data_IF_574443643610
#
_entry.id   IF_574443643610
#
_cell.length_a   1.000
_cell.length_b   1.000
_cell.length_c   1.000
_cell.angle_alpha   90.00
_cell.angle_beta   90.00
_cell.angle_gamma   90.00
#
_symmetry.space_group_name_H-M   'P 1'
#
loop_
_entity.id
_entity.type
_entity.pdbx_description
1 polymer ?
#
# COMPACT_ATOMS: atom_id res chain seq x y z
N UNK A 1 15.65 -12.08 -2.76
CA UNK A 1 15.34 -12.14 -3.91
C UNK A 1 16.38 -11.41 -4.39
N UNK A 2 16.99 -11.99 -5.54
CA UNK A 2 17.57 -10.88 -6.36
C UNK A 2 16.49 -10.93 -7.85
N UNK A 3 15.42 -10.22 -7.77
CA UNK A 3 14.24 -10.01 -8.75
C UNK A 3 14.37 -8.72 -9.35
N UNK A 4 14.27 -8.14 -10.36
CA UNK A 4 14.01 -7.10 -10.63
C UNK A 4 12.99 -6.18 -9.98
N UNK A 5 12.90 -4.84 -9.84
CA UNK A 5 11.87 -3.38 -9.61
C UNK A 5 10.49 -3.76 -9.64
N UNK A 6 10.51 -4.62 -11.23
CA UNK A 6 9.51 -4.24 -12.03
C UNK A 6 9.06 -5.82 -12.27
N UNK A 7 7.92 -5.80 -12.57
CA UNK A 7 7.23 -6.94 -12.93
C UNK A 7 6.20 -6.94 -14.84
N UNK A 8 5.98 -7.38 -15.81
CA UNK A 8 5.70 -7.30 -17.06
C UNK A 8 4.63 -7.93 -17.49
N UNK A 9 3.76 -7.58 -17.98
CA UNK A 9 2.38 -7.82 -18.21
C UNK A 9 2.10 -7.51 -19.57
N UNK A 10 2.08 -8.65 -20.08
CA UNK A 10 1.90 -9.34 -22.04
C UNK A 10 0.25 -9.84 -22.27
N UNK A 11 -0.19 -9.08 -23.61
CA UNK A 11 -1.25 -9.49 -23.77
C UNK A 11 -1.55 -9.51 -25.32
N UNK A 12 -0.97 -10.30 -26.72
CA UNK A 12 -1.10 -9.60 -27.77
C UNK A 12 -0.26 -8.35 -28.46
N UNK A 13 -0.37 -7.48 -28.71
CA UNK A 13 0.57 -6.13 -28.88
C UNK A 13 0.96 -5.74 -27.81
N UNK A 14 0.09 -5.83 -26.09
CA UNK A 14 0.13 -4.88 -25.57
C UNK A 14 1.45 -5.44 -24.55
N UNK A 15 1.84 -4.54 -23.95
CA UNK A 15 3.23 -4.94 -23.63
C UNK A 15 3.35 -3.68 -21.91
N UNK A 16 3.30 -3.99 -20.89
CA UNK A 16 3.56 -2.88 -19.96
C UNK A 16 4.44 -3.73 -18.96
N UNK A 17 5.89 -2.55 -18.29
CA UNK A 17 6.64 -3.04 -17.48
C UNK A 17 6.36 -1.91 -16.45
N UNK A 18 6.07 -2.47 -15.41
CA UNK A 18 5.44 -1.94 -13.86
C UNK A 18 6.52 -2.17 -12.70
N UNK A 19 6.96 -1.29 -12.10
CA UNK A 19 7.30 -1.00 -10.88
C UNK A 19 6.40 -1.63 -9.83
N UNK A 20 6.92 -2.26 -8.85
CA UNK A 20 6.28 -2.93 -7.53
C UNK A 20 5.63 -1.90 -6.96
N UNK A 21 6.39 -1.02 -6.53
CA UNK A 21 5.69 0.32 -5.62
C UNK A 21 4.41 1.30 -6.41
N UNK A 22 4.33 1.03 -7.75
CA UNK A 22 3.23 1.52 -9.01
C UNK A 22 1.68 1.09 -8.03
N UNK A 23 1.91 -0.47 -7.43
CA UNK A 23 0.87 -1.31 -6.62
C UNK A 23 0.00 -0.38 -5.46
N UNK A 24 1.11 0.58 -4.82
CA UNK A 24 0.89 1.62 -3.72
C UNK A 24 0.07 2.39 -4.57
N UNK A 25 0.32 3.15 -5.51
CA UNK A 25 -0.36 4.21 -5.99
C UNK A 25 -0.50 4.66 -7.08
N UNK A 26 -0.87 3.62 -7.88
CA UNK A 26 -2.22 3.52 -9.11
C UNK A 26 -3.25 3.38 -8.99
N UNK A 27 -4.33 4.47 -9.34
CA UNK A 27 -5.57 4.18 -9.07
C UNK A 27 -6.29 2.82 -9.27
N UNK A 28 -7.01 2.50 -8.18
CA UNK A 28 -7.60 0.63 -8.44
C UNK A 28 -8.18 0.41 -9.68
N UNK A 29 -8.81 1.42 -10.26
CA UNK A 29 -9.44 0.94 -11.69
C UNK A 29 -8.20 0.56 -12.51
N UNK A 30 -7.18 1.23 -12.67
CA UNK A 30 -6.16 1.02 -13.58
C UNK A 30 -5.54 0.10 -13.46
N UNK A 31 -5.25 -0.68 -11.67
CA UNK A 31 -4.67 -2.02 -11.40
C UNK A 31 -6.04 -3.02 -12.11
N UNK A 32 -7.08 -3.12 -11.76
CA UNK A 32 -8.27 -3.77 -12.23
C UNK A 32 -7.89 -3.99 -13.17
N UNK A 33 -7.98 -2.96 -14.44
CA UNK A 33 -7.79 -3.29 -16.15
C UNK A 33 -6.56 -3.95 -15.93
N UNK A 34 -5.47 -3.65 -15.39
CA UNK A 34 -3.72 -4.49 -15.53
C UNK A 34 -4.10 -5.53 -15.24
N UNK A 35 -4.71 -6.17 -13.70
CA UNK A 35 -4.60 -7.33 -13.78
C UNK A 35 -5.81 -8.34 -14.72
N UNK A 36 -7.24 -7.88 -14.96
CA UNK A 36 -7.46 -8.01 -16.07
C UNK A 36 -6.63 -8.72 -17.39
N UNK A 37 -5.83 -7.51 -17.98
CA UNK A 37 -5.37 -7.97 -18.79
C UNK A 37 -3.97 -9.74 -18.51
N UNK A 38 -3.61 -9.84 -17.42
CA UNK A 38 -2.54 -10.51 -17.12
C UNK A 38 -3.26 -11.73 -16.85
N UNK A 39 -4.61 -11.52 -16.46
CA UNK A 39 -5.51 -12.53 -16.60
C UNK A 39 -5.73 -13.16 -17.99
N UNK A 40 -6.20 -12.24 -18.85
CA UNK A 40 -6.32 -13.10 -20.14
C UNK A 40 -5.41 -13.65 -21.17
N UNK A 41 -4.10 -13.48 -20.28
CA UNK A 41 -2.64 -14.27 -21.05
C UNK A 41 -2.40 -14.68 -19.38
N UNK A 42 -2.76 -15.24 -18.67
CA UNK A 42 -2.21 -15.76 -17.36
C UNK A 42 -1.38 -17.09 -17.99
N UNK A 43 -1.06 -17.86 -18.44
CA UNK A 43 0.22 -18.77 -18.94
C UNK A 43 1.19 -17.68 -19.40
N UNK A 44 1.26 -16.80 -20.27
CA UNK A 44 2.66 -15.44 -20.58
C UNK A 44 2.72 -14.68 -19.39
N UNK A 45 1.70 -14.18 -18.34
CA UNK A 45 1.71 -13.79 -17.07
C UNK A 45 2.59 -14.10 -16.01
N UNK A 46 2.49 -15.39 -16.07
CA UNK A 46 2.45 -16.36 -14.53
C UNK A 46 3.75 -15.85 -13.69
N UNK A 47 4.93 -15.25 -14.37
CA UNK A 47 5.93 -14.64 -13.51
C UNK A 47 5.37 -13.74 -12.89
N UNK A 48 5.05 -12.50 -13.72
CA UNK A 48 4.34 -11.55 -13.21
C UNK A 48 3.22 -11.54 -12.06
N UNK A 49 2.35 -12.28 -12.12
CA UNK A 49 1.18 -13.40 -10.95
C UNK A 49 1.82 -12.94 -10.30
N UNK A 50 2.61 -14.31 -10.09
CA UNK A 50 3.31 -14.66 -9.00
C UNK A 50 4.78 -13.69 -8.18
N UNK A 51 4.91 -12.66 -9.37
CA UNK A 51 5.92 -11.95 -8.66
C UNK A 51 5.02 -10.87 -7.35
N UNK A 52 3.72 -10.27 -8.25
CA UNK A 52 2.80 -9.76 -7.25
C UNK A 52 2.10 -10.00 -6.42
N UNK A 53 2.15 -11.19 -5.97
CA UNK A 53 1.42 -11.95 -5.15
C UNK A 53 2.39 -12.02 -3.92
N UNK A 54 4.10 -12.38 -4.37
CA UNK A 54 4.87 -12.61 -3.75
C UNK A 54 5.49 -11.13 -2.99
N UNK A 55 5.78 -9.49 -3.78
CA UNK A 55 5.45 -8.85 -3.27
C UNK A 55 4.12 -8.30 -2.39
N UNK A 56 2.91 -8.50 -2.41
CA UNK A 56 2.28 -8.04 -1.77
C UNK A 56 2.28 -9.04 -0.41
N UNK A 57 2.74 -10.63 -0.28
CA UNK A 57 3.28 -11.33 1.10
C UNK A 57 4.36 -10.92 2.07
N UNK A 58 4.89 -10.02 1.44
CA UNK A 58 6.13 -9.23 2.33
C UNK A 58 5.51 -7.32 2.26
N UNK A 59 4.68 -6.82 1.28
CA UNK A 59 4.50 -4.77 1.61
C UNK A 59 3.78 -5.04 2.49
N UNK A 60 2.53 -5.84 2.66
CA UNK A 60 1.55 -5.84 3.59
C UNK A 60 1.79 -5.80 4.89
N UNK A 61 2.38 -6.97 5.21
CA UNK A 61 3.09 -7.17 6.87
C UNK A 61 3.41 -5.83 7.57
N UNK A 62 4.52 -5.71 6.25
CA UNK A 62 5.93 -4.79 6.40
C UNK A 62 4.98 -3.07 6.65
N UNK A 63 4.00 -2.86 5.93
CA UNK A 63 2.74 -1.60 6.08
C UNK A 63 2.17 -1.78 7.24
N UNK A 64 2.07 -2.87 7.87
CA UNK A 64 1.21 -3.22 8.98
C UNK A 64 2.00 -2.70 9.85
N UNK A 65 3.11 -3.42 10.49
CA UNK A 65 4.18 -3.05 11.02
C UNK A 65 4.52 -1.70 11.33
N UNK A 66 4.86 -0.98 10.64
CA UNK A 66 4.79 0.40 9.91
C UNK A 66 4.14 1.21 10.90
N UNK A 67 2.53 1.18 10.39
CA UNK A 67 1.23 1.48 11.02
C UNK A 67 1.30 1.58 12.24
N UNK A 68 1.68 0.17 13.23
CA UNK A 68 1.36 -0.22 14.23
C UNK A 68 2.47 0.80 14.84
N UNK A 69 3.28 0.84 14.93
CA UNK A 69 4.98 1.28 15.06
C UNK A 69 4.24 3.25 15.25
N UNK A 70 3.63 3.61 14.45
CA UNK A 70 3.28 5.10 14.08
C UNK A 70 2.19 5.32 15.26
N UNK A 71 1.27 4.29 14.81
CA UNK A 71 0.17 4.49 16.58
C UNK A 71 0.58 4.92 17.46
N UNK A 72 1.68 3.69 17.65
CA UNK A 72 1.98 4.06 19.44
C UNK A 72 2.67 4.97 19.67
N UNK A 73 3.57 5.26 18.82
CA UNK A 73 4.36 7.00 18.91
C UNK A 73 2.99 7.91 18.51
N UNK A 74 2.06 7.74 18.28
CA UNK A 74 0.99 8.84 18.20
C UNK A 74 0.85 8.74 19.29
N UNK A 75 -0.03 7.81 19.60
CA UNK A 75 -0.95 7.73 21.48
C UNK A 75 0.39 7.97 22.52
N UNK A 76 1.84 7.12 22.23
CA UNK A 76 2.63 7.90 23.48
C UNK A 76 3.14 9.34 23.34
N UNK A 77 3.10 10.14 22.05
CA UNK A 77 3.97 11.44 21.80
C UNK A 77 2.61 12.28 21.71
N UNK A 78 1.42 12.47 21.44
CA UNK A 78 0.69 13.42 20.85
C UNK A 78 -0.45 13.70 22.27
N UNK A 79 -0.16 15.50 22.44
CA UNK A 79 -0.35 15.77 23.28
C UNK A 79 -1.31 17.10 23.18
N UNK A 80 -2.80 17.33 23.66
CA UNK A 80 -3.80 18.45 23.15
C UNK A 80 -2.89 19.71 23.73
N UNK A 81 -3.05 20.71 23.01
CA UNK A 81 -2.66 22.00 23.31
C UNK A 81 -3.84 23.20 23.25
N UNK A 82 -3.91 23.77 24.28
CA UNK A 82 -5.27 24.39 24.17
C UNK A 82 -4.65 25.90 24.00
N UNK A 83 -3.56 26.38 23.69
CA UNK A 83 -3.46 27.67 23.58
C UNK A 83 -2.90 27.52 22.07
N UNK A 84 -2.80 26.97 21.42
CA UNK A 84 -2.19 26.83 19.52
C UNK A 84 -1.65 28.16 18.90
N UNK A 85 -2.23 29.66 19.09
CA UNK A 85 -1.85 30.52 19.06
C UNK A 85 -0.69 30.90 19.64
N UNK A 86 -0.28 30.56 20.78
CA UNK A 86 0.72 30.98 21.97
C UNK A 86 2.09 30.81 21.18
N UNK A 87 2.86 31.70 21.14
CA UNK A 87 4.68 31.97 20.85
C UNK A 87 5.45 31.33 21.95
N UNK A 88 4.97 30.63 23.08
CA UNK A 88 5.76 29.79 23.88
C UNK A 88 6.44 28.78 22.87
N UNK A 89 7.72 28.77 23.13
CA UNK A 89 8.67 27.72 22.85
C UNK A 89 8.00 26.27 22.54
N UNK A 90 7.95 26.14 24.02
CA UNK A 90 7.12 24.50 24.54
C UNK A 90 5.71 24.42 23.33
N UNK A 91 5.25 25.44 23.29
CA UNK A 91 3.60 25.31 22.32
C UNK A 91 4.15 24.90 21.41
N UNK A 92 5.28 25.96 20.21
CA UNK A 92 5.51 25.80 19.21
C UNK A 92 6.02 24.26 18.75
N UNK A 93 6.89 23.58 19.92
CA UNK A 93 7.42 22.62 20.19
C UNK A 93 6.40 21.36 20.05
N UNK A 94 5.70 21.14 21.11
CA UNK A 94 4.36 20.36 20.97
C UNK A 94 3.44 20.26 19.93
N UNK A 95 2.92 21.35 19.09
CA UNK A 95 2.18 21.49 18.04
C UNK A 95 3.32 20.83 16.40
N UNK A 96 4.33 21.18 16.50
CA UNK A 96 5.00 20.34 15.58
C UNK A 96 5.72 19.08 15.42
N UNK A 97 5.69 18.18 16.89
CA UNK A 97 5.50 17.12 17.26
C UNK A 97 4.17 16.54 16.93
N UNK A 98 3.08 17.16 17.48
CA UNK A 98 1.69 16.71 16.73
C UNK A 98 1.81 16.72 15.59
N UNK A 99 1.70 17.67 14.75
CA UNK A 99 1.65 17.45 13.16
C UNK A 99 2.33 16.45 12.41
N UNK A 100 3.80 16.53 12.89
CA UNK A 100 4.43 15.06 13.08
C UNK A 100 4.33 13.61 12.86
N UNK A 101 3.70 13.38 13.95
CA UNK A 101 3.38 12.26 14.34
C UNK A 101 1.61 12.47 13.75
N UNK A 102 0.79 12.82 13.75
CA UNK A 102 -0.01 12.62 13.19
C UNK A 102 -0.41 12.96 11.57
N UNK A 103 1.15 13.16 10.90
CA UNK A 103 1.36 13.16 9.35
C UNK A 103 1.74 11.28 9.31
N UNK A 104 2.87 11.21 9.67
CA UNK A 104 3.30 9.78 9.81
C UNK A 104 2.01 8.86 10.27
N UNK A 105 1.63 8.61 10.92
CA UNK A 105 0.31 8.03 11.22
C UNK A 105 -0.77 7.71 9.87
N UNK A 106 -0.94 8.66 9.51
CA UNK A 106 -1.83 8.71 8.35
C UNK A 106 -1.31 8.49 7.01
N UNK A 107 0.14 8.70 6.76
CA UNK A 107 1.06 8.13 5.60
C UNK A 107 0.76 6.61 5.72
N UNK A 108 1.22 6.24 6.92
CA UNK A 108 1.27 4.63 7.21
C UNK A 108 0.22 3.91 7.20
N UNK A 109 -0.89 4.89 7.96
CA UNK A 109 -2.06 3.92 7.83
C UNK A 109 -2.74 4.24 6.21
N UNK A 110 -2.55 5.25 5.53
CA UNK A 110 -3.07 5.13 3.73
C UNK A 110 -2.14 4.51 3.29
N UNK A 111 -0.87 4.08 3.71
CA UNK A 111 0.13 2.85 2.60
C UNK A 111 -0.31 1.80 2.86
N UNK A 112 -0.90 1.24 4.16
CA UNK A 112 -1.42 -0.34 4.48
C UNK A 112 -2.46 -0.34 3.70
N UNK A 113 -3.71 1.10 4.07
CA UNK A 113 -5.02 0.29 3.50
C UNK A 113 -4.76 0.30 1.57
N UNK A 114 -4.21 0.84 0.99
CA UNK A 114 -4.32 1.06 -0.36
C UNK A 114 -3.07 -0.30 -0.57
N UNK A 115 -2.23 -1.03 -0.10
CA UNK A 115 -1.48 -2.41 -0.35
C UNK A 115 -2.90 -3.25 -0.03
N UNK A 116 -3.68 -3.18 1.06
CA UNK A 116 -4.88 -4.14 1.23
C UNK A 116 -5.97 -4.19 -0.04
N UNK A 117 -6.36 -3.08 -0.49
CA UNK A 117 -6.98 -3.00 -1.41
C UNK A 117 -6.57 -3.19 -2.88
N UNK A 118 -5.56 -3.06 -3.26
CA UNK A 118 -4.72 -3.52 -4.51
C UNK A 118 -4.64 -5.03 -4.28
N UNK A 119 -4.16 -5.75 -3.11
CA UNK A 119 -4.62 -7.44 -3.41
C UNK A 119 -5.44 -7.82 -3.04
N UNK A 120 -6.32 -7.49 -2.41
CA UNK A 120 -8.04 -7.44 -2.82
C UNK A 120 -8.61 -7.66 -4.82
N UNK A 121 -8.12 -6.59 -4.63
CA UNK A 121 -8.72 -6.01 -6.38
C UNK A 121 -7.70 -7.12 -7.50
N UNK A 122 -6.43 -7.67 -7.05
CA UNK A 122 -5.94 -8.77 -7.45
C UNK A 122 -6.29 -9.68 -7.53
N UNK A 123 -6.35 -10.30 -5.97
CA UNK A 123 -7.30 -11.41 -5.90
C UNK A 123 -8.39 -11.74 -6.61
N UNK A 124 -9.42 -10.59 -6.31
CA UNK A 124 -11.01 -11.14 -7.43
C UNK A 124 -11.23 -11.22 -8.35
N UNK A 125 -9.79 -10.20 -9.41
CA UNK A 125 -9.60 -10.43 -11.09
C UNK A 125 -9.10 -11.59 -11.27
N UNK A 126 -8.50 -11.94 -10.58
CA UNK A 126 -7.57 -13.18 -11.23
C UNK A 126 -7.96 -14.68 -10.71
N UNK A 127 -8.71 -14.86 -9.70
CA UNK A 127 -9.31 -15.56 -8.62
C UNK A 127 -10.93 -15.47 -8.02
N UNK A 128 -11.79 -15.35 -9.12
CA UNK A 128 -12.91 -15.01 -8.90
C UNK A 128 -14.13 -15.75 -8.30
N UNK A 129 -13.85 -17.45 -8.37
CA UNK A 129 -14.67 -18.28 -7.90
C UNK A 129 -13.69 -18.51 -6.67
N UNK A 130 -12.83 -18.01 -5.52
CA UNK A 130 -12.66 -18.18 -4.31
C UNK A 130 -13.21 -16.93 -4.12
N UNK A 131 -14.61 -17.40 -3.47
CA UNK A 131 -14.94 -16.78 -2.34
C UNK A 131 -14.19 -16.33 -1.49
N UNK A 132 -14.05 -15.71 -0.97
CA UNK A 132 -13.19 -15.68 0.61
C UNK A 132 -13.26 -15.52 1.54
N UNK A 133 -13.38 -16.58 2.38
CA UNK A 133 -13.77 -16.88 3.90
C UNK A 133 -13.00 -15.63 4.22
N UNK A 134 -14.10 -15.06 4.96
CA UNK A 134 -14.25 -14.13 6.04
C UNK A 134 -13.60 -14.48 7.26
N UNK A 135 -12.22 -14.67 7.03
CA UNK A 135 -12.13 -14.56 9.03
C UNK A 135 -12.15 -13.30 9.98
#
# INVERSE_FOLDING_TARGET
MSGSDFFTIRHGSFHAAVLYSALEHLPIHNLKKLFRLAKKAQFENEDAIQGIRSYFDTAIPEAQETMRAAAKAYEDGWRKVDKPRSRNPKTVEQLRINKELTTRFKQAHARYERLVASRKVFEETLFPDTKHPMN
#
